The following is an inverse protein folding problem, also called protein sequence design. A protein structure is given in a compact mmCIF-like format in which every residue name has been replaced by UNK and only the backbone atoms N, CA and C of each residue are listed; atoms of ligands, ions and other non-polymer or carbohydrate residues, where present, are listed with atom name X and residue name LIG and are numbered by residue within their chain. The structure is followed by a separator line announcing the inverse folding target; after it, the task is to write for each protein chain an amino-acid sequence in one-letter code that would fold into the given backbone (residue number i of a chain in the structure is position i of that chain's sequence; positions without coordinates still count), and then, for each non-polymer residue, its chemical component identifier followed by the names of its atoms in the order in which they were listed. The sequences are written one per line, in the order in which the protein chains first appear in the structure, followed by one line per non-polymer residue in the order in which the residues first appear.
data_IF_064435628257
#
_entry.id   IF_064435628257
#
_cell.length_a   1.000
_cell.length_b   1.000
_cell.length_c   1.000
_cell.angle_alpha   90.00
_cell.angle_beta   90.00
_cell.angle_gamma   90.00
#
_symmetry.space_group_name_H-M   'P 1'
#
loop_
_entity.id
_entity.type
_entity.pdbx_description
1 polymer ?
#
# COMPACT_ATOMS: atom_id res chain seq x y z
N UNK A 1 -0.43 -2.14 -6.03
CA UNK A 1 -0.64 -2.35 -7.63
C UNK A 1 0.08 -1.48 -8.05
N UNK A 2 0.44 -1.56 -9.84
CA UNK A 2 0.82 -0.08 -10.44
C UNK A 2 -0.70 -0.28 -11.92
N UNK A 3 -0.42 1.17 -12.09
CA UNK A 3 -1.66 1.58 -13.26
C UNK A 3 -1.00 2.84 -13.87
N UNK A 4 -1.69 2.86 -14.62
CA UNK A 4 -1.12 4.36 -15.47
C UNK A 4 -2.08 6.00 -14.62
N UNK A 5 -1.12 7.03 -14.36
CA UNK A 5 -1.23 7.76 -13.31
C UNK A 5 -2.80 8.54 -14.02
N UNK A 6 -3.47 8.85 -15.29
CA UNK A 6 -4.89 8.89 -15.31
C UNK A 6 -5.66 8.03 -15.43
N UNK A 7 -5.57 6.93 -14.79
CA UNK A 7 -6.54 6.18 -14.33
C UNK A 7 -7.37 5.88 -13.27
N UNK A 8 -7.31 7.07 -12.70
CA UNK A 8 -7.66 7.34 -11.26
C UNK A 8 -8.38 8.67 -11.49
N UNK A 9 -9.60 9.05 -11.04
CA UNK A 9 -10.24 10.85 -11.10
C UNK A 9 -10.48 10.66 -9.81
N UNK A 10 -9.87 12.11 -8.78
CA UNK A 10 -9.92 12.17 -7.41
C UNK A 10 -11.42 12.62 -7.13
N UNK A 11 -12.26 11.82 -6.49
CA UNK A 11 -13.32 12.41 -6.29
C UNK A 11 -13.77 13.70 -4.74
N UNK A 12 -12.92 13.19 -3.85
CA UNK A 12 -12.56 14.22 -2.82
C UNK A 12 -11.22 13.64 -2.07
N UNK A 13 -10.79 14.96 -1.00
CA UNK A 13 -10.09 14.63 -0.35
C UNK A 13 -8.37 14.93 -0.75
N UNK A 14 -8.35 14.84 -1.82
CA UNK A 14 -6.71 14.65 -2.52
C UNK A 14 -6.29 16.19 -1.75
N UNK A 15 -6.79 17.24 -1.36
CA UNK A 15 -6.41 18.24 -0.96
C UNK A 15 -5.75 17.80 0.68
N UNK A 16 -5.73 16.68 1.10
CA UNK A 16 -5.53 16.72 3.05
C UNK A 16 -4.71 15.06 2.61
N UNK A 17 -3.69 15.06 1.54
CA UNK A 17 -3.50 13.83 1.08
C UNK A 17 -1.85 14.68 1.90
N UNK A 18 -1.13 12.99 2.39
CA UNK A 18 0.18 14.06 2.66
C UNK A 18 0.98 13.41 2.15
N UNK A 19 2.11 13.43 1.49
CA UNK A 19 3.69 12.07 1.06
C UNK A 19 4.95 12.43 1.74
N UNK A 20 5.64 11.30 1.88
CA UNK A 20 6.81 11.34 2.20
C UNK A 20 7.69 10.50 1.53
N UNK A 21 8.79 11.07 1.05
CA UNK A 21 9.80 10.70 -0.33
C UNK A 21 10.56 10.36 0.47
N UNK A 22 11.34 8.94 0.84
CA UNK A 22 12.72 8.42 1.89
C UNK A 22 13.58 9.21 0.92
N UNK A 23 14.63 10.08 1.57
CA UNK A 23 15.86 10.99 1.36
C UNK A 23 16.63 9.26 0.42
N UNK A 24 17.31 9.60 -0.85
CA UNK A 24 17.70 9.06 -1.52
C UNK A 24 17.66 7.86 -1.83
N UNK A 25 16.19 7.23 -2.09
CA UNK A 25 15.27 6.17 -2.41
C UNK A 25 14.20 6.62 -3.03
N UNK A 26 14.15 6.07 -4.20
CA UNK A 26 13.26 5.30 -5.43
C UNK A 26 11.95 5.16 -4.17
N UNK A 27 11.57 5.22 -3.28
CA UNK A 27 10.44 4.66 -1.89
C UNK A 27 10.03 6.17 -1.84
N UNK A 28 8.29 6.21 -1.96
CA UNK A 28 7.90 6.84 -1.51
C UNK A 28 6.25 6.47 -0.95
N UNK A 29 5.24 6.84 -0.37
CA UNK A 29 4.40 6.76 0.24
C UNK A 29 3.25 8.40 0.31
N UNK A 30 2.12 7.94 0.21
CA UNK A 30 0.70 9.00 0.43
C UNK A 30 -0.26 8.35 1.59
N UNK A 31 -0.57 9.06 2.23
CA UNK A 31 -1.50 9.30 3.16
C UNK A 31 -2.40 10.10 3.54
N UNK A 32 -3.79 9.88 4.21
CA UNK A 32 -4.47 10.84 4.27
C UNK A 32 -4.03 11.28 5.63
N UNK A 33 -4.33 12.67 5.88
CA UNK A 33 -3.65 13.08 6.94
C UNK A 33 -5.03 13.04 8.27
N UNK A 34 -6.03 12.48 7.89
CA UNK A 34 -7.22 13.00 9.33
C UNK A 34 -6.74 10.99 9.67
N UNK A 35 -7.49 10.10 9.13
CA UNK A 35 -6.99 8.42 9.21
C UNK A 35 -5.60 8.09 9.02
N UNK A 36 -5.03 8.46 8.47
CA UNK A 36 -3.93 8.02 8.17
C UNK A 36 -3.69 6.31 7.53
N UNK A 37 -4.88 6.67 6.16
CA UNK A 37 -4.46 5.22 5.42
C UNK A 37 -3.84 5.39 4.23
N UNK A 38 -3.32 4.65 3.78
CA UNK A 38 -2.47 4.45 2.78
C UNK A 38 -3.81 5.21 1.17
N UNK A 39 -3.35 5.79 0.27
CA UNK A 39 -3.46 5.97 -0.78
C UNK A 39 -3.30 5.94 -2.12
N UNK A 40 -3.54 6.31 -2.79
CA UNK A 40 -2.83 6.66 -4.86
C UNK A 40 -2.45 7.08 -4.28
N UNK A 41 -0.38 7.05 -5.17
CA UNK A 41 0.14 8.04 -5.22
C UNK A 41 0.93 7.62 -6.66
N UNK A 42 1.40 9.17 -6.89
CA UNK A 42 2.28 8.91 -8.20
C UNK A 42 3.75 8.31 -8.13
N UNK A 43 4.44 7.22 -8.36
CA UNK A 43 5.66 6.95 -8.52
C UNK A 43 7.06 7.92 -8.16
N UNK A 44 7.69 8.00 -8.03
CA UNK A 44 8.71 8.78 -7.99
C UNK A 44 9.55 9.34 -8.87
N UNK A 45 9.33 8.33 -10.17
CA UNK A 45 9.77 8.59 -11.61
C UNK A 45 8.11 9.36 -12.25
N UNK A 46 7.17 9.34 -11.66
CA UNK A 46 6.02 9.84 -12.75
C UNK A 46 5.18 8.88 -13.73
N UNK A 47 6.07 7.80 -13.49
CA UNK A 47 5.47 7.10 -14.52
C UNK A 47 4.58 6.37 -14.45
N UNK A 48 3.83 5.79 -13.05
CA UNK A 48 3.27 4.85 -13.00
C UNK A 48 2.53 5.05 -11.69
N UNK A 49 1.05 4.93 -11.08
CA UNK A 49 0.41 5.25 -10.15
C UNK A 49 0.72 3.66 -9.38
N UNK A 50 0.93 3.82 -7.90
CA UNK A 50 1.11 3.15 -7.16
C UNK A 50 -0.56 3.15 -6.61
N UNK A 51 -0.80 2.10 -6.39
CA UNK A 51 -2.00 1.61 -5.96
C UNK A 51 -2.12 0.68 -4.62
N UNK A 52 -2.58 1.17 -3.20
CA UNK A 52 -2.31 0.41 -2.16
C UNK A 52 -3.52 -0.84 -2.70
N UNK A 53 -2.89 -2.01 -1.85
CA UNK A 53 -4.26 -3.19 -2.02
C UNK A 53 -5.70 -2.73 -1.52
N UNK A 54 -5.04 -2.51 -0.28
CA UNK A 54 -6.11 -2.26 0.67
C UNK A 54 -7.24 -0.88 1.01
N UNK A 55 -6.59 -0.26 -0.57
CA UNK A 55 -8.04 0.62 -0.96
C UNK A 55 -9.09 0.73 -1.71
N UNK A 56 -8.81 -0.97 -1.92
CA UNK A 56 -10.24 -1.51 -2.97
C UNK A 56 -11.00 -2.45 -1.89
N UNK A 57 -12.33 -1.63 -2.72
CA UNK A 57 -13.36 -2.40 -2.01
C UNK A 57 -13.91 -3.53 -2.41
N UNK A 58 -13.01 -4.50 -3.50
CA UNK A 58 -13.28 -5.61 -4.33
C UNK A 58 -11.51 -6.27 -4.55
N UNK A 59 -11.87 -7.56 -3.73
CA UNK A 59 -10.72 -8.53 -4.01
C UNK A 59 -9.98 -8.15 -5.90
N UNK A 60 -8.65 -7.48 -5.85
CA UNK A 60 -8.04 -7.45 -6.72
C UNK A 60 -7.82 -8.87 -8.00
N UNK A 61 -7.70 -8.86 -9.23
CA UNK A 61 -7.64 -10.01 -9.85
C UNK A 61 -6.27 -10.22 -10.09
N UNK A 62 -5.10 -9.71 -9.01
CA UNK A 62 -3.86 -10.21 -8.90
C UNK A 62 -3.87 -11.06 -7.68
N UNK A 63 -2.94 -11.87 -7.24
CA UNK A 63 -2.08 -11.96 -6.75
C UNK A 63 -0.39 -12.08 -6.20
N UNK A 64 0.01 -11.64 -4.93
CA UNK A 64 1.10 -11.37 -4.89
C UNK A 64 2.11 -12.02 -5.80
N UNK A 65 3.13 -11.29 -6.43
CA UNK A 65 4.32 -11.98 -7.03
C UNK A 65 5.36 -12.08 -6.72
N UNK A 66 5.74 -11.36 -5.87
CA UNK A 66 7.18 -11.43 -5.23
C UNK A 66 7.13 -11.25 -3.51
N UNK A 67 8.26 -11.79 -3.04
CA UNK A 67 8.75 -11.04 -1.14
C UNK A 67 9.62 -10.39 -1.37
N UNK A 68 9.39 -9.14 -1.21
CA UNK A 68 10.94 -8.21 -1.86
C UNK A 68 11.76 -8.13 -0.28
N UNK A 69 12.56 -7.62 -0.79
CA UNK A 69 13.62 -8.03 0.69
C UNK A 69 13.51 -8.88 2.06
N UNK A 70 12.88 -10.63 1.60
CA UNK A 70 13.11 -11.68 2.07
C UNK A 70 13.63 -11.69 2.90
N UNK A 71 14.78 -11.68 3.05
CA UNK A 71 16.44 -11.83 3.84
C UNK A 71 16.38 -11.10 5.14
N UNK A 72 15.79 -9.57 5.14
CA UNK A 72 15.48 -8.98 6.26
C UNK A 72 14.30 -8.94 6.97
N UNK A 73 13.37 -9.75 6.54
CA UNK A 73 12.16 -10.52 7.37
C UNK A 73 12.37 -10.36 8.85
N UNK A 74 11.29 -10.18 9.34
CA UNK A 74 11.32 -10.48 10.93
C UNK A 74 11.42 -11.82 11.28
N UNK A 75 11.95 -12.62 12.21
CA UNK A 75 12.47 -13.86 12.48
C UNK A 75 10.88 -14.41 12.85
N UNK A 76 10.25 -13.54 13.23
CA UNK A 76 8.76 -14.22 13.20
C UNK A 76 7.95 -14.45 12.40
N UNK A 77 8.29 -14.29 11.34
CA UNK A 77 7.75 -14.06 9.73
C UNK A 77 7.18 -15.22 9.61
N UNK A 78 7.93 -16.41 9.29
CA UNK A 78 7.84 -17.62 9.00
C UNK A 78 6.56 -18.50 10.29
N UNK A 79 6.38 -17.71 11.06
CA UNK A 79 5.40 -18.72 11.87
C UNK A 79 3.98 -17.86 11.95
N UNK A 80 3.85 -17.28 11.25
CA UNK A 80 2.65 -16.03 10.99
C UNK A 80 1.41 -16.85 11.09
N UNK A 81 1.58 -17.75 9.35
CA UNK A 81 0.72 -18.85 9.28
C UNK A 81 0.26 -19.97 10.13
N UNK A 82 0.89 -19.91 10.98
CA UNK A 82 0.35 -21.02 12.57
C UNK A 82 -0.58 -20.10 13.81
N UNK A 83 -0.12 -18.66 13.44
CA UNK A 83 -1.16 -17.99 14.34
C UNK A 83 -2.23 -17.95 14.36
N UNK A 84 -3.33 -18.27 15.43
CA UNK A 84 -4.88 -18.04 15.20
C UNK A 84 -5.15 -17.08 14.73
N UNK A 85 -6.44 -17.09 13.95
CA UNK A 85 -7.15 -16.74 12.86
C UNK A 85 -8.49 -16.63 13.61
N UNK A 86 -8.93 -15.08 13.62
CA UNK A 86 -10.22 -14.55 13.92
C UNK A 86 -10.98 -14.06 12.66
N UNK A 87 -12.54 -14.75 12.79
CA UNK A 87 -12.93 -14.09 11.58
C UNK A 87 -13.86 -12.72 12.20
N UNK A 88 -13.53 -12.80 13.21
CA UNK A 88 -14.43 -10.95 13.99
C UNK A 88 -13.28 -10.27 15.21
N UNK A 89 -13.52 -9.78 15.53
CA UNK A 89 -12.41 -8.74 16.96
C UNK A 89 -12.04 -9.85 17.60
N UNK A 90 -10.94 -9.99 18.10
CA UNK A 90 -10.35 -11.09 19.36
C UNK A 90 -11.25 -10.46 20.53
N UNK A 91 -11.44 -11.33 21.57
CA UNK A 91 -12.25 -11.00 22.80
C UNK A 91 -10.76 -10.17 23.94
#
# INVERSE_FOLDING_TARGET
MFTDVDNIAWLTGEAIIKRFNVPGRSISNAFCSECGSAVPYKSLSGKALVVPAGSLDSEPNIRPLSHIFYAERASWYDSITACKKFDSMPD
#
